data_IF_867923732113
#
_entry.id   IF_867923732113
#
_cell.length_a   1.000
_cell.length_b   1.000
_cell.length_c   1.000
_cell.angle_alpha   90.00
_cell.angle_beta   90.00
_cell.angle_gamma   90.00
#
_symmetry.space_group_name_H-M   'P 1'
#
loop_
_entity.id
_entity.type
_entity.pdbx_description
1 polymer ?
#
# COMPACT_ATOMS: atom_id res chain seq x y z
N UNK A 1 14.79 11.44 -26.73
CA UNK A 1 16.07 11.19 -25.66
C UNK A 1 16.35 10.82 -24.24
N UNK A 2 16.61 12.08 -24.01
CA UNK A 2 16.70 12.01 -22.37
C UNK A 2 16.19 11.67 -21.54
N UNK A 3 14.59 11.90 -21.55
CA UNK A 3 13.82 11.13 -20.80
C UNK A 3 13.80 9.88 -20.29
N UNK A 4 14.70 9.26 -21.83
CA UNK A 4 14.39 7.73 -21.32
C UNK A 4 15.83 7.39 -20.05
N UNK A 5 16.79 8.33 -20.38
CA UNK A 5 18.31 8.16 -19.73
C UNK A 5 17.61 8.44 -18.19
N UNK A 6 16.92 9.76 -17.82
CA UNK A 6 16.45 9.58 -16.41
C UNK A 6 16.07 8.37 -16.46
N UNK A 7 14.83 8.01 -16.73
CA UNK A 7 14.25 6.68 -16.72
C UNK A 7 14.77 5.64 -16.26
N UNK A 8 15.97 5.11 -16.92
CA UNK A 8 16.85 3.81 -16.87
C UNK A 8 17.34 4.20 -15.14
N UNK A 9 17.74 5.54 -15.21
CA UNK A 9 18.55 5.59 -13.96
C UNK A 9 17.87 5.55 -12.74
N UNK A 10 16.73 6.20 -12.73
CA UNK A 10 15.25 6.04 -11.63
C UNK A 10 15.82 4.54 -10.76
N UNK A 11 16.03 3.51 -10.71
CA UNK A 11 16.64 2.64 -9.82
C UNK A 11 17.38 2.33 -9.51
N UNK A 12 18.63 3.27 -9.54
CA UNK A 12 19.88 3.60 -9.21
C UNK A 12 19.29 4.28 -8.29
N UNK A 13 18.69 5.78 -8.54
CA UNK A 13 18.18 6.57 -7.30
C UNK A 13 17.56 5.72 -6.72
N UNK A 14 16.60 4.86 -6.73
CA UNK A 14 15.48 4.47 -5.92
C UNK A 14 15.99 3.56 -4.69
N UNK A 15 17.36 2.93 -4.86
CA UNK A 15 18.27 2.30 -4.35
C UNK A 15 19.01 3.11 -3.46
N UNK A 16 19.43 3.93 -3.80
CA UNK A 16 20.03 5.25 -2.98
C UNK A 16 19.41 5.98 -2.27
N UNK A 17 18.34 6.42 -1.93
CA UNK A 17 17.29 6.95 -1.43
C UNK A 17 17.09 5.72 -0.46
N UNK A 18 16.20 4.60 -1.13
CA UNK A 18 16.79 3.72 0.56
C UNK A 18 17.53 2.72 1.31
N UNK A 19 19.16 3.31 0.39
CA UNK A 19 19.88 2.82 1.11
C UNK A 19 20.24 4.03 2.83
N UNK A 20 20.07 5.79 2.01
CA UNK A 20 19.78 6.87 3.17
C UNK A 20 18.95 6.62 4.06
N UNK A 21 17.68 6.49 3.81
CA UNK A 21 16.33 6.31 4.46
C UNK A 21 16.87 5.27 5.92
N UNK A 22 17.25 3.65 5.33
CA UNK A 22 17.66 2.99 6.09
C UNK A 22 18.67 3.23 6.87
N UNK A 23 19.96 3.79 6.74
CA UNK A 23 20.90 4.31 7.40
C UNK A 23 20.37 5.51 8.46
N UNK A 24 19.23 6.41 7.98
CA UNK A 24 19.05 6.89 9.10
C UNK A 24 17.89 6.09 9.81
N UNK A 25 17.32 5.72 9.92
CA UNK A 25 16.98 5.02 10.81
C UNK A 25 17.31 4.19 11.66
N UNK A 26 18.73 3.28 11.35
CA UNK A 26 19.98 2.80 12.24
C UNK A 26 20.59 3.64 13.28
N UNK A 27 20.32 5.39 12.68
CA UNK A 27 21.11 6.48 13.68
C UNK A 27 19.63 6.50 14.40
N UNK A 28 18.17 6.82 14.23
CA UNK A 28 17.45 6.74 15.71
C UNK A 28 17.60 5.72 16.39
N UNK A 29 17.64 4.30 15.95
CA UNK A 29 17.58 2.98 17.04
C UNK A 29 18.68 2.78 17.98
N UNK A 30 19.80 3.51 17.28
CA UNK A 30 20.90 3.32 18.21
C UNK A 30 21.72 4.41 19.05
N UNK A 31 20.94 5.70 18.96
CA UNK A 31 21.04 6.74 19.90
C UNK A 31 22.60 7.14 19.36
N UNK A 32 23.52 6.75 19.96
CA UNK A 32 25.11 7.42 20.11
C UNK A 32 25.99 6.77 19.14
N UNK A 33 26.37 7.19 17.85
CA UNK A 33 27.14 6.46 17.76
C UNK A 33 28.57 6.86 17.43
N UNK A 34 29.40 6.78 17.53
CA UNK A 34 30.91 7.01 17.29
C UNK A 34 30.93 7.92 16.20
N UNK A 35 31.93 9.54 16.96
CA UNK A 35 31.96 10.76 16.28
C UNK A 35 32.23 10.77 14.95
N UNK A 36 33.29 9.77 14.48
CA UNK A 36 33.55 9.18 13.37
C UNK A 36 32.68 8.54 12.13
N UNK A 37 31.56 7.81 12.49
CA UNK A 37 30.42 7.35 12.51
C UNK A 37 29.53 8.54 11.98
N UNK A 38 29.41 9.50 12.93
CA UNK A 38 28.45 10.54 12.97
C UNK A 38 28.70 11.31 11.32
N UNK A 39 30.40 11.66 11.84
CA UNK A 39 30.85 12.44 10.59
C UNK A 39 30.56 11.78 9.26
N UNK A 40 31.13 10.39 9.12
CA UNK A 40 30.77 9.68 7.88
C UNK A 40 29.29 10.12 7.72
N UNK A 41 28.51 9.89 7.97
CA UNK A 41 26.68 9.84 8.10
C UNK A 41 26.75 11.45 7.57
N UNK A 42 27.41 12.18 8.03
CA UNK A 42 26.97 13.87 7.72
C UNK A 42 27.79 14.00 6.41
N UNK A 43 28.71 13.21 5.81
CA UNK A 43 29.39 13.04 4.41
C UNK A 43 28.14 12.80 3.62
N UNK A 44 27.72 11.48 4.01
CA UNK A 44 26.48 11.13 3.36
C UNK A 44 25.74 11.94 3.01
N UNK A 45 24.93 12.21 4.03
CA UNK A 45 23.65 13.63 3.70
C UNK A 45 24.05 14.82 3.25
N UNK A 46 25.51 15.08 3.05
CA UNK A 46 25.91 16.21 1.74
C UNK A 46 25.87 15.92 0.54
N UNK A 47 26.78 14.59 0.38
CA UNK A 47 26.25 14.20 -0.52
C UNK A 47 24.59 13.52 -1.62
N UNK A 48 24.08 13.61 -0.83
CA UNK A 48 22.86 13.53 -0.86
C UNK A 48 21.69 14.59 -1.26
N UNK A 49 22.06 15.50 -0.58
CA UNK A 49 21.84 17.69 -1.15
C UNK A 49 21.99 17.47 -1.80
N UNK A 50 23.65 17.05 -2.38
CA UNK A 50 23.91 17.68 -4.11
C UNK A 50 23.60 16.93 -5.24
N UNK A 51 23.14 15.55 -4.71
CA UNK A 51 22.45 14.96 -5.43
C UNK A 51 21.00 15.21 -5.98
N UNK A 52 20.29 16.00 -5.08
CA UNK A 52 18.88 16.23 -5.14
C UNK A 52 19.28 17.73 -5.67
N UNK A 53 19.49 18.40 -4.96
CA UNK A 53 19.93 20.00 -6.18
C UNK A 53 20.61 20.25 -7.89
N UNK A 54 21.14 18.85 -7.92
CA UNK A 54 21.72 18.47 -9.38
C UNK A 54 20.30 17.55 -9.82
N UNK A 55 19.32 16.99 -9.67
CA UNK A 55 17.59 16.70 -9.98
C UNK A 55 17.11 17.87 -10.15
N UNK A 56 16.76 18.95 -9.28
CA UNK A 56 16.18 19.84 -9.39
C UNK A 56 16.93 20.42 -10.84
N UNK A 57 17.91 20.93 -10.67
CA UNK A 57 18.73 21.93 -11.23
C UNK A 57 18.48 21.03 -12.75
N UNK A 58 17.69 20.24 -13.47
CA UNK A 58 16.91 18.94 -14.61
C UNK A 58 15.97 18.86 -14.23
N UNK A 59 14.73 20.00 -13.48
CA UNK A 59 13.44 19.86 -13.77
C UNK A 59 12.84 18.17 -13.05
N UNK A 60 13.71 17.75 -12.43
CA UNK A 60 13.16 15.87 -12.35
C UNK A 60 12.97 15.93 -10.69
N UNK A 61 11.91 16.44 -10.31
CA UNK A 61 11.32 16.66 -9.23
C UNK A 61 10.71 15.25 -8.72
N UNK A 62 10.73 15.06 -7.74
CA UNK A 62 9.89 13.89 -6.52
C UNK A 62 8.44 14.31 -6.59
N UNK A 63 7.29 13.79 -6.40
CA UNK A 63 6.20 13.51 -6.03
C UNK A 63 6.27 13.60 -4.96
N UNK A 64 5.16 14.03 -3.92
CA UNK A 64 4.52 13.93 -2.56
C UNK A 64 3.02 13.87 -2.62
N UNK A 65 2.87 12.36 -2.67
CA UNK A 65 2.00 11.38 -2.81
C UNK A 65 0.84 11.07 -1.25
N UNK A 66 1.85 10.70 -0.38
CA UNK A 66 1.14 10.46 0.78
C UNK A 66 0.27 11.71 1.53
N UNK A 67 -1.03 10.81 1.80
CA UNK A 67 -2.25 11.68 2.64
C UNK A 67 -2.60 12.26 1.34
N UNK A 68 -2.66 12.17 -0.38
CA UNK A 68 -3.68 12.31 -1.19
C UNK A 68 -4.83 11.80 -1.38
N UNK A 69 -5.24 11.50 -2.24
CA UNK A 69 -6.70 10.98 -3.29
C UNK A 69 -4.97 10.66 -3.89
N UNK A 70 -5.77 9.16 -4.31
CA UNK A 70 -5.38 8.77 -5.38
C UNK A 70 -5.65 8.70 -6.55
N UNK A 71 -4.65 9.17 -8.02
CA UNK A 71 -5.15 9.41 -9.38
C UNK A 71 -4.55 8.44 -10.24
N UNK A 72 -5.08 7.73 -11.02
CA UNK A 72 -4.36 7.00 -12.04
C UNK A 72 -3.62 7.47 -13.27
N UNK A 73 -3.08 9.01 -13.23
CA UNK A 73 -2.56 9.43 -13.71
C UNK A 73 -1.30 9.63 -12.98
N UNK A 74 -0.54 9.76 -11.78
CA UNK A 74 0.22 9.91 -11.19
C UNK A 74 0.66 8.86 -10.23
N UNK A 75 -0.19 7.50 -10.31
CA UNK A 75 -0.13 6.54 -9.60
C UNK A 75 -0.55 5.57 -9.48
N UNK A 76 0.36 4.47 -9.47
CA UNK A 76 0.22 3.10 -9.35
C UNK A 76 -0.28 2.54 -8.38
N UNK A 77 -1.13 1.70 -8.26
CA UNK A 77 -1.84 1.25 -6.88
C UNK A 77 -0.70 -0.54 -6.73
N UNK A 78 0.11 -0.27 -5.91
CA UNK A 78 1.18 -2.01 -5.37
C UNK A 78 0.25 -2.82 -4.55
N UNK A 79 -0.45 -2.26 -3.30
CA UNK A 79 -1.00 -2.83 -2.50
C UNK A 79 -2.18 -2.22 -1.82
N UNK A 80 -3.02 -2.80 -2.06
CA UNK A 80 -3.72 -2.15 -0.54
C UNK A 80 -3.80 -2.21 0.97
N UNK A 81 -4.23 -1.44 1.50
CA UNK A 81 -4.14 -1.73 3.30
C UNK A 81 -5.37 -1.05 3.81
N UNK A 82 -5.73 -1.76 4.34
CA UNK A 82 -6.87 -1.64 5.44
C UNK A 82 -6.38 -0.90 6.92
N UNK A 83 -7.04 -0.23 6.84
CA UNK A 83 -7.29 0.99 7.47
C UNK A 83 -8.69 2.21 7.56
N UNK A 84 -9.12 1.87 8.96
CA UNK A 84 -10.35 2.20 8.98
C UNK A 84 -10.28 3.88 9.31
N UNK A 85 -9.50 4.37 9.67
CA UNK A 85 -9.27 5.89 9.92
C UNK A 85 -8.91 6.24 9.26
N UNK A 86 -8.71 5.98 7.81
CA UNK A 86 -8.13 6.75 6.62
C UNK A 86 -9.69 6.69 5.80
N UNK A 87 -9.92 7.57 4.61
CA UNK A 87 -10.99 7.78 3.57
C UNK A 87 -10.43 6.45 2.59
N UNK A 88 -11.11 6.25 2.08
CA UNK A 88 -11.31 4.97 1.13
C UNK A 88 -10.46 5.33 -0.31
N UNK A 89 -9.54 4.71 -0.79
CA UNK A 89 -8.54 4.79 -2.17
C UNK A 89 -7.49 6.37 -1.76
N UNK A 90 -7.29 6.42 -0.56
CA UNK A 90 -5.93 7.54 -0.11
C UNK A 90 -5.21 6.74 0.36
N UNK A 91 -3.86 7.33 -0.56
CA UNK A 91 -2.45 6.96 -0.26
C UNK A 91 -2.37 7.14 0.90
N UNK A 92 -2.17 6.05 1.82
CA UNK A 92 -1.68 6.12 2.98
C UNK A 92 0.19 5.50 3.02
N UNK A 93 0.44 4.76 1.83
CA UNK A 93 2.20 4.48 1.63
C UNK A 93 2.84 4.91 0.59
N UNK A 94 3.99 5.50 0.35
CA UNK A 94 4.77 5.54 -0.93
C UNK A 94 5.80 4.09 -1.09
N UNK A 95 5.25 3.38 -1.78
CA UNK A 95 6.13 1.82 -1.83
C UNK A 95 7.31 2.32 -2.88
N UNK A 96 7.11 2.88 -4.36
CA UNK A 96 8.07 3.36 -4.87
C UNK A 96 7.39 4.62 -5.28
N UNK A 97 9.04 5.71 -5.09
CA UNK A 97 9.23 7.03 -5.50
C UNK A 97 8.63 7.44 -6.85
N UNK A 98 7.58 8.14 -6.94
CA UNK A 98 6.74 9.05 -8.12
C UNK A 98 8.05 9.93 -8.43
N UNK A 99 8.12 10.19 -9.88
CA UNK A 99 8.86 11.06 -10.42
C UNK A 99 8.07 12.01 -11.83
N UNK A 100 8.17 12.65 -11.78
CA UNK A 100 8.13 14.25 -12.85
C UNK A 100 9.52 14.78 -13.36
N UNK A 101 9.34 14.93 -14.76
CA UNK A 101 10.54 15.75 -15.73
C UNK A 101 9.49 16.48 -16.32
N UNK A 102 10.19 18.01 -16.32
CA UNK A 102 9.52 19.18 -17.09
C UNK A 102 8.13 19.38 -16.45
N UNK A 103 7.45 18.89 -15.17
CA UNK A 103 6.43 19.10 -14.90
C UNK A 103 5.59 17.76 -15.35
N UNK A 104 5.79 16.79 -16.32
CA UNK A 104 5.54 15.58 -16.69
C UNK A 104 5.71 14.72 -15.83
N UNK A 105 4.57 13.34 -15.94
CA UNK A 105 5.10 11.82 -15.02
C UNK A 105 6.03 11.42 -16.03
N UNK A 106 7.18 10.94 -15.56
CA UNK A 106 8.20 10.15 -16.11
C UNK A 106 7.86 8.75 -15.38
N UNK A 107 7.77 8.51 -14.49
CA UNK A 107 6.61 7.03 -13.45
C UNK A 107 6.44 7.70 -12.34
N UNK A 108 4.80 7.18 -12.47
CA UNK A 108 4.22 7.45 -11.41
C UNK A 108 4.62 6.95 -10.46
N UNK A 109 4.22 7.25 -9.21
CA UNK A 109 4.49 7.10 -7.71
C UNK A 109 3.76 5.43 -7.43
N UNK A 110 4.53 4.21 -7.08
CA UNK A 110 4.23 2.77 -6.77
C UNK A 110 3.44 3.04 -4.80
N UNK A 111 1.98 3.20 -5.07
CA UNK A 111 1.33 3.24 -4.29
C UNK A 111 0.58 2.33 -3.09
N UNK A 112 0.73 2.38 -2.05
CA UNK A 112 -0.38 1.43 -1.41
C UNK A 112 -1.82 2.89 -0.44
N UNK A 113 -2.26 2.19 -0.97
CA UNK A 113 -4.00 3.10 -0.70
C UNK A 113 -4.85 2.11 0.26
N UNK A 114 -5.58 3.47 1.03
CA UNK A 114 -6.52 2.65 2.26
C UNK A 114 -7.57 1.88 1.38
N UNK A 115 -7.97 1.13 2.24
CA UNK A 115 -9.25 0.47 1.98
C UNK A 115 -9.94 -0.10 3.14
N UNK A 116 -11.26 0.58 3.16
CA UNK A 116 -12.15 0.58 4.05
C UNK A 116 -12.83 -1.32 4.14
N UNK A 117 -13.25 -1.89 5.17
CA UNK A 117 -14.05 -3.09 5.06
C UNK A 117 -15.29 -2.53 4.69
N UNK A 118 -16.44 -3.18 4.43
CA UNK A 118 -17.44 -3.06 4.26
C UNK A 118 -18.39 -2.98 5.01
N UNK A 119 -18.67 -1.51 5.16
CA UNK A 119 -19.69 -0.95 7.19
C UNK A 119 -20.63 -2.68 7.59
N UNK A 120 -20.36 -3.36 7.99
CA UNK A 120 -22.12 -4.25 8.24
C UNK A 120 -22.62 -3.30 8.62
N UNK A 121 -23.75 -2.67 7.84
CA UNK A 121 -25.38 -2.39 7.89
C UNK A 121 -25.77 -3.09 9.18
N UNK A 122 -25.89 -2.30 10.13
CA UNK A 122 -26.30 -3.30 11.52
C UNK A 122 -28.09 -3.63 11.44
N UNK A 123 -28.04 -4.66 11.54
CA UNK A 123 -29.93 -4.65 11.03
C UNK A 123 -30.50 -4.68 11.66
N UNK A 124 -30.98 -3.70 11.68
CA UNK A 124 -31.98 -2.90 12.68
C UNK A 124 -33.50 -4.45 13.32
N UNK A 125 -33.04 -4.82 14.16
CA UNK A 125 -33.78 -5.72 14.95
C UNK A 125 -35.39 -5.22 15.40
N UNK A 126 -36.12 -4.89 14.57
CA UNK A 126 -37.48 -4.78 15.43
C UNK A 126 -37.96 -5.79 15.12
N UNK A 127 -38.94 -6.86 15.99
CA UNK A 127 -39.37 -7.96 15.84
C UNK A 127 -40.64 -8.01 15.82
N UNK A 128 -41.57 -9.00 15.64
CA UNK A 128 -42.64 -9.81 16.14
C UNK A 128 -44.02 -9.04 15.28
N UNK A 129 -45.27 -9.69 15.03
CA UNK A 129 -45.51 -11.54 14.83
C UNK A 129 -47.35 -11.33 14.81
N UNK A 130 -47.77 -12.38 14.06
CA UNK A 130 -47.57 -13.81 14.29
C UNK A 130 -48.72 -14.38 13.29
N UNK A 131 -48.65 -15.73 13.06
CA UNK A 131 -49.45 -16.53 12.24
C UNK A 131 -50.31 -16.45 11.20
N UNK A 132 -50.73 -17.41 10.44
CA UNK A 132 -51.03 -17.56 8.98
C UNK A 132 -51.30 -19.17 7.78
N UNK A 133 -50.97 -20.13 8.69
CA UNK A 133 -51.20 -21.66 8.20
C UNK A 133 -51.51 -21.62 7.06
N UNK A 134 -50.54 -22.86 6.73
CA UNK A 134 -50.77 -23.77 6.50
C UNK A 134 -51.41 -24.46 5.02
N UNK A 135 -50.49 -25.05 3.85
CA UNK A 135 -51.31 -26.30 2.78
C UNK A 135 -50.11 -27.02 2.88
N UNK A 136 -51.08 -28.26 2.45
CA UNK A 136 -50.17 -29.20 2.70
C UNK A 136 -49.77 -29.85 0.86
N UNK A 137 -48.62 -30.44 0.89
CA UNK A 137 -48.74 -31.19 -0.87
C UNK A 137 -47.88 -32.62 -0.07
N UNK A 138 -48.58 -33.92 -0.28
CA UNK A 138 -47.97 -35.23 -0.14
C UNK A 138 -47.35 -35.49 -1.25
N UNK A 139 -45.65 -36.37 -0.98
CA UNK A 139 -45.43 -37.43 -2.10
C UNK A 139 -45.19 -38.73 -1.27
N UNK A 140 -46.11 -39.42 -1.69
CA UNK A 140 -45.00 -40.74 -0.64
C UNK A 140 -44.42 -41.88 -1.64
N UNK A 141 -43.27 -42.24 -0.85
CA UNK A 141 -42.43 -43.22 -1.50
C UNK A 141 -40.87 -42.93 -1.70
N UNK A 142 -40.26 -44.07 -0.11
CA UNK A 142 -40.52 -45.50 -0.04
C UNK A 142 -39.23 -45.80 -1.32
N UNK A 143 -37.99 -46.54 -1.03
CA UNK A 143 -37.36 -47.17 0.23
C UNK A 143 -35.77 -47.40 -0.53
N UNK A 144 -34.63 -47.70 0.47
CA UNK A 144 -34.96 -48.76 1.07
C UNK A 144 -32.99 -49.23 2.05
N UNK A 145 -33.41 -49.92 3.19
CA UNK A 145 -32.16 -50.54 4.16
C UNK A 145 -30.69 -49.95 3.92
N UNK A 146 -29.97 -50.18 5.17
CA UNK A 146 -28.51 -50.34 5.32
C UNK A 146 -27.41 -49.63 4.61
N UNK A 147 -26.13 -49.30 5.81
CA UNK A 147 -25.89 -49.77 7.18
C UNK A 147 -24.72 -49.99 7.93
N UNK A 148 -24.01 -49.71 8.72
CA UNK A 148 -23.01 -50.00 9.76
C UNK A 148 -21.75 -49.09 9.18
N UNK A 149 -21.04 -48.01 9.84
CA UNK A 149 -19.98 -48.72 10.95
C UNK A 149 -18.47 -49.23 9.88
N UNK A 150 -17.40 -49.24 10.03
CA UNK A 150 -16.80 -48.70 11.29
C UNK A 150 -15.15 -48.03 10.67
N UNK A 151 -14.75 -47.08 11.40
CA UNK A 151 -13.13 -47.08 11.90
C UNK A 151 -11.77 -47.05 10.94
N UNK A 152 -11.12 -46.42 11.51
CA UNK A 152 -9.43 -46.40 11.12
C UNK A 152 -9.13 -45.90 9.43
N UNK A 153 -8.24 -45.49 9.39
CA UNK A 153 -6.52 -45.09 10.27
C UNK A 153 -6.29 -43.52 9.99
#
# INVERSE_FOLDING_TARGET
MQAKIYKDFLPFFDAFYKAIENNTALLEKYGDLPQEVQKYLKGIQGLYKNMNGILESKDLARMNVVGKPFDYNYHDVIMKIEDADVEEDTVVREVQKGWLLDGKVLRPAGVAVAKNPPKKEEASKDGEGNDGKESQEDTSGNSDAGGEQEEKQ
#
